data_IF_490274496049
#
_entry.id   IF_490274496049
#
_cell.length_a   1.000
_cell.length_b   1.000
_cell.length_c   1.000
_cell.angle_alpha   90.00
_cell.angle_beta   90.00
_cell.angle_gamma   90.00
#
_symmetry.space_group_name_H-M   'P 1'
#
loop_
_entity.id
_entity.type
_entity.pdbx_description
1 polymer ?
#
# COMPACT_ATOMS: atom_id res chain seq x y z
N UNK A 1 -56.27 6.07 43.68
CA UNK A 1 -56.18 7.82 43.72
C UNK A 1 -54.44 7.33 42.76
N UNK A 2 -54.97 8.17 41.29
CA UNK A 2 -53.88 7.78 40.27
C UNK A 2 -52.72 9.39 40.73
N UNK A 3 -51.62 9.33 40.60
CA UNK A 3 -50.58 9.75 40.09
C UNK A 3 -49.71 9.59 39.49
N UNK A 4 -49.54 9.88 38.16
CA UNK A 4 -48.89 10.18 37.39
C UNK A 4 -47.26 10.48 37.77
N UNK A 5 -45.97 10.22 37.80
CA UNK A 5 -44.88 10.39 37.85
C UNK A 5 -43.77 10.56 36.27
N UNK A 6 -43.30 11.61 35.47
CA UNK A 6 -42.92 11.64 34.46
C UNK A 6 -41.50 11.89 34.36
N UNK A 7 -40.96 11.08 33.57
CA UNK A 7 -39.15 10.71 33.05
C UNK A 7 -38.75 11.95 32.86
N UNK A 8 -37.92 11.72 33.31
CA UNK A 8 -36.37 13.79 33.23
C UNK A 8 -35.68 12.61 32.55
N UNK A 9 -35.29 12.54 31.50
CA UNK A 9 -34.03 12.59 30.90
C UNK A 9 -32.55 13.47 30.87
N UNK A 10 -31.73 12.95 32.14
CA UNK A 10 -30.62 13.93 32.19
C UNK A 10 -29.35 13.62 31.32
N UNK A 11 -29.23 14.96 30.46
CA UNK A 11 -28.04 14.93 29.68
C UNK A 11 -26.63 15.34 30.81
N UNK A 12 -25.82 14.60 30.69
CA UNK A 12 -24.42 14.59 31.27
C UNK A 12 -23.19 15.72 29.95
N UNK A 13 -22.62 16.89 30.48
CA UNK A 13 -21.32 17.21 30.11
C UNK A 13 -20.25 16.91 30.15
N UNK A 14 -19.18 16.13 29.58
CA UNK A 14 -18.05 16.19 30.17
C UNK A 14 -16.91 17.09 29.91
N UNK A 15 -16.16 17.63 30.88
CA UNK A 15 -15.42 18.64 30.65
C UNK A 15 -14.20 18.01 30.55
N UNK A 16 -13.33 18.60 29.69
CA UNK A 16 -12.02 18.06 29.44
C UNK A 16 -11.12 17.46 30.65
N UNK A 17 -10.11 16.50 30.01
CA UNK A 17 -9.14 15.63 30.46
C UNK A 17 -8.04 15.37 29.44
N UNK A 18 -6.77 16.21 29.75
CA UNK A 18 -5.50 15.67 29.56
C UNK A 18 -4.86 14.55 28.58
N UNK A 19 -3.84 14.84 27.50
CA UNK A 19 -2.96 13.80 27.33
C UNK A 19 -2.37 13.50 28.10
N UNK A 20 -1.33 11.79 28.11
CA UNK A 20 -0.27 11.53 27.71
C UNK A 20 0.93 11.84 26.51
N UNK A 21 2.24 11.55 27.35
CA UNK A 21 3.13 11.74 25.82
C UNK A 21 3.50 10.32 25.45
N UNK A 22 3.94 9.95 24.26
CA UNK A 22 4.66 8.79 23.89
C UNK A 22 5.90 9.24 23.08
N UNK A 23 6.86 9.65 23.78
CA UNK A 23 7.97 9.96 22.35
C UNK A 23 8.33 8.70 21.92
N UNK A 24 8.05 8.40 20.86
CA UNK A 24 9.12 7.70 19.94
C UNK A 24 10.05 8.66 18.67
N UNK A 25 10.09 9.49 18.85
CA UNK A 25 11.93 9.53 17.65
C UNK A 25 12.46 8.45 17.06
N UNK A 26 11.63 8.52 15.62
CA UNK A 26 12.12 7.59 14.46
C UNK A 26 11.95 8.97 13.78
N UNK A 27 13.73 9.59 13.53
CA UNK A 27 13.08 10.65 12.33
C UNK A 27 12.95 9.72 10.75
N UNK A 28 11.68 10.00 11.06
CA UNK A 28 11.44 9.78 9.15
C UNK A 28 11.28 11.46 8.83
N UNK A 29 12.88 11.19 8.05
CA UNK A 29 12.70 13.16 7.72
C UNK A 29 11.60 12.97 6.79
N UNK A 30 10.55 13.39 7.06
CA UNK A 30 9.61 14.17 6.84
C UNK A 30 9.70 15.19 5.50
N UNK A 31 9.91 15.16 4.69
CA UNK A 31 9.83 15.98 3.01
C UNK A 31 9.19 17.08 3.77
N UNK A 32 9.60 18.06 4.67
CA UNK A 32 9.21 19.22 4.72
C UNK A 32 8.94 20.31 3.70
N UNK A 33 7.35 19.91 3.22
CA UNK A 33 7.25 20.52 1.63
C UNK A 33 7.72 22.06 2.00
N UNK A 34 8.74 22.98 2.08
CA UNK A 34 8.82 24.25 2.10
C UNK A 34 7.94 25.28 1.29
N UNK A 35 6.37 25.39 1.76
CA UNK A 35 6.31 26.73 0.70
C UNK A 35 6.75 27.39 -0.07
N UNK A 36 7.24 27.38 -1.24
CA UNK A 36 8.19 28.50 -2.11
C UNK A 36 7.01 29.01 -3.03
N UNK A 37 7.00 30.09 -3.45
CA UNK A 37 6.28 30.81 -4.67
C UNK A 37 6.86 30.43 -5.63
N UNK A 38 8.48 29.87 -5.92
CA UNK A 38 8.72 29.65 -6.88
C UNK A 38 8.15 28.00 -7.69
N UNK A 39 8.00 28.15 -8.97
CA UNK A 39 7.35 27.08 -9.40
C UNK A 39 8.53 26.16 -9.49
N UNK A 40 8.62 24.83 -9.02
CA UNK A 40 9.45 23.51 -9.01
C UNK A 40 9.39 23.11 -10.26
N UNK A 41 10.69 23.40 -11.13
CA UNK A 41 10.81 23.15 -12.93
C UNK A 41 11.10 21.62 -12.90
N UNK A 42 11.46 20.96 -11.62
CA UNK A 42 12.06 19.36 -11.63
C UNK A 42 10.95 18.62 -11.36
N UNK A 43 9.63 18.84 -10.56
CA UNK A 43 8.51 18.24 -10.72
C UNK A 43 8.19 17.56 -11.26
N UNK A 44 8.21 15.93 -11.38
CA UNK A 44 7.71 14.73 -12.55
C UNK A 44 6.29 14.93 -12.02
N UNK A 45 4.85 15.56 -12.46
CA UNK A 45 3.88 15.12 -12.41
C UNK A 45 3.46 13.35 -13.41
N UNK A 46 2.64 12.77 -12.26
CA UNK A 46 2.67 11.47 -13.00
C UNK A 46 0.42 10.96 -13.15
N UNK A 47 -0.01 11.16 -13.87
CA UNK A 47 -1.50 10.70 -14.21
C UNK A 47 -1.83 9.24 -14.01
N UNK A 48 -2.59 8.94 -13.06
CA UNK A 48 -2.40 7.31 -13.08
C UNK A 48 -4.16 7.20 -12.64
N UNK A 49 -4.25 6.04 -14.01
CA UNK A 49 -5.66 6.50 -14.36
C UNK A 49 -6.17 5.26 -13.79
N UNK A 50 -7.74 5.33 -13.12
CA UNK A 50 -8.10 4.15 -12.34
C UNK A 50 -9.29 3.31 -13.26
N UNK A 51 -8.83 1.79 -13.04
CA UNK A 51 -9.98 1.76 -14.29
C UNK A 51 -10.74 0.88 -13.92
N UNK A 52 -11.90 0.90 -14.79
CA UNK A 52 -13.53 0.48 -14.71
C UNK A 52 -13.57 -0.67 -14.12
N UNK A 53 -14.31 -1.47 -13.52
CA UNK A 53 -14.64 -2.82 -13.40
C UNK A 53 -15.14 -3.02 -14.61
N UNK A 54 -15.14 -4.35 -15.48
CA UNK A 54 -15.26 -5.18 -16.56
C UNK A 54 -16.87 -5.54 -16.57
N UNK A 55 -17.83 -5.22 -17.58
CA UNK A 55 -19.40 -6.04 -17.32
C UNK A 55 -18.94 -7.19 -17.52
N UNK A 56 -20.08 -7.82 -16.71
CA UNK A 56 -20.59 -9.46 -16.15
C UNK A 56 -20.70 -10.15 -17.30
N UNK A 57 -20.47 -11.39 -18.66
CA UNK A 57 -21.36 -11.71 -19.46
C UNK A 57 -22.18 -12.80 -18.99
N UNK A 58 -23.26 -13.26 -19.31
CA UNK A 58 -24.19 -14.09 -18.72
C UNK A 58 -24.83 -14.89 -20.10
N UNK A 59 -25.52 -16.31 -19.54
CA UNK A 59 -25.74 -16.65 -20.93
C UNK A 59 -27.43 -15.92 -20.80
N UNK A 60 -28.06 -16.62 -22.02
CA UNK A 60 -29.54 -16.00 -21.85
C UNK A 60 -30.66 -16.72 -20.92
N UNK A 61 -30.12 -17.50 -19.98
CA UNK A 61 -30.89 -17.90 -19.01
C UNK A 61 -30.31 -17.05 -17.35
N UNK A 62 -29.36 -16.08 -17.42
CA UNK A 62 -28.66 -15.18 -16.49
C UNK A 62 -27.47 -15.54 -16.23
N UNK A 63 -26.98 -16.85 -16.17
CA UNK A 63 -25.99 -17.60 -15.45
C UNK A 63 -25.03 -16.95 -16.18
N UNK A 64 -23.68 -16.41 -14.93
CA UNK A 64 -22.92 -16.08 -15.02
C UNK A 64 -21.62 -17.10 -16.25
N UNK A 65 -21.47 -16.93 -17.15
CA UNK A 65 -19.80 -16.79 -17.84
C UNK A 65 -19.02 -16.39 -17.55
N UNK A 66 -18.97 -15.04 -17.48
CA UNK A 66 -17.59 -14.30 -16.73
C UNK A 66 -17.58 -13.34 -15.88
N UNK A 67 -16.84 -13.40 -14.96
CA UNK A 67 -16.83 -12.37 -14.00
C UNK A 67 -15.55 -12.25 -13.63
N UNK A 68 -15.54 -10.94 -12.83
CA UNK A 68 -14.37 -9.99 -11.98
C UNK A 68 -14.42 -10.57 -10.34
N UNK A 69 -12.47 -11.32 -10.54
CA UNK A 69 -12.28 -11.53 -9.32
C UNK A 69 -11.27 -10.67 -9.01
N UNK A 70 -11.20 -10.01 -7.85
CA UNK A 70 -10.00 -9.07 -7.44
C UNK A 70 -8.78 -10.04 -7.11
N UNK A 71 -7.91 -9.65 -7.82
CA UNK A 71 -6.07 -10.37 -6.95
C UNK A 71 -5.47 -9.17 -6.83
N UNK A 72 -4.60 -9.54 -5.51
CA UNK A 72 -3.86 -8.86 -4.65
C UNK A 72 -2.18 -8.98 -5.42
N UNK A 73 -1.32 -8.51 -5.77
CA UNK A 73 -0.29 -8.49 -6.11
C UNK A 73 0.93 -7.72 -5.38
N UNK A 74 1.96 -8.77 -5.36
CA UNK A 74 3.11 -7.85 -4.17
C UNK A 74 3.89 -7.77 -5.13
N UNK A 75 4.20 -6.18 -4.70
CA UNK A 75 5.43 -5.28 -5.33
C UNK A 75 6.35 -4.81 -4.16
N UNK A 76 7.64 -4.56 -4.81
CA UNK A 76 8.74 -3.53 -4.48
C UNK A 76 8.49 -2.12 -4.28
N UNK A 77 8.82 -1.07 -4.08
CA UNK A 77 8.78 0.20 -4.36
C UNK A 77 10.29 0.44 -4.34
N UNK A 78 11.07 0.85 -4.91
CA UNK A 78 12.43 1.56 -5.10
C UNK A 78 12.36 2.54 -3.87
N UNK A 79 13.05 3.22 -3.10
CA UNK A 79 13.31 4.68 -2.58
C UNK A 79 13.62 5.97 -3.32
N UNK A 80 12.95 6.75 -3.74
CA UNK A 80 13.28 8.23 -3.94
C UNK A 80 14.30 8.92 -3.10
N UNK A 81 15.21 9.19 -3.79
CA UNK A 81 15.69 9.78 -5.12
C UNK A 81 15.92 8.42 -5.86
N UNK A 82 16.22 7.88 -7.26
CA UNK A 82 16.82 7.22 -7.72
C UNK A 82 17.70 7.08 -8.12
N UNK A 83 18.83 7.25 -7.04
CA UNK A 83 19.97 7.09 -7.22
C UNK A 83 21.19 6.31 -6.87
N UNK A 84 20.78 5.07 -6.79
CA UNK A 84 21.44 3.65 -6.86
C UNK A 84 21.99 3.34 -7.77
N UNK A 85 23.39 2.94 -8.13
CA UNK A 85 23.97 1.95 -9.30
C UNK A 85 23.19 0.37 -9.13
N UNK A 86 23.41 -0.15 -10.29
CA UNK A 86 23.33 -1.20 -10.60
C UNK A 86 23.28 -2.39 -9.96
N UNK A 87 24.43 -2.52 -9.08
CA UNK A 87 24.62 -3.53 -8.22
C UNK A 87 23.66 -3.06 -6.83
N UNK A 88 23.95 -2.07 -6.40
CA UNK A 88 23.04 -1.52 -4.85
C UNK A 88 21.27 -1.57 -5.40
N UNK A 89 20.84 -1.59 -6.89
CA UNK A 89 19.68 -1.73 -7.28
C UNK A 89 19.10 -3.24 -6.76
N UNK A 90 20.06 -4.06 -7.24
CA UNK A 90 19.77 -5.59 -7.39
C UNK A 90 19.74 -6.40 -6.42
N UNK A 91 21.14 -5.77 -5.23
CA UNK A 91 20.74 -6.47 -3.82
C UNK A 91 19.70 -5.66 -3.12
N UNK A 92 19.70 -4.67 -3.01
CA UNK A 92 17.98 -3.92 -2.50
C UNK A 92 16.85 -4.69 -2.72
N UNK A 93 16.75 -5.18 -4.12
CA UNK A 93 15.47 -5.47 -4.15
C UNK A 93 15.49 -7.12 -3.96
N UNK A 94 16.85 -7.54 -3.97
CA UNK A 94 16.75 -9.11 -3.56
C UNK A 94 16.80 -9.20 -2.04
N UNK A 95 16.86 -8.29 -1.32
CA UNK A 95 16.95 -8.00 0.23
C UNK A 95 15.11 -8.61 0.68
N UNK A 96 14.82 -7.76 -0.10
CA UNK A 96 13.62 -7.67 0.03
C UNK A 96 12.71 -8.26 -0.52
N UNK A 97 12.68 -9.23 -1.81
CA UNK A 97 12.66 -10.25 -2.07
C UNK A 97 12.40 -11.59 -1.54
N UNK A 98 13.53 -11.35 -0.66
CA UNK A 98 13.89 -12.89 0.08
C UNK A 98 12.98 -12.59 1.68
N UNK A 99 12.71 -11.31 2.12
CA UNK A 99 11.55 -11.51 3.16
C UNK A 99 10.16 -11.63 2.52
N UNK A 100 10.02 -11.09 1.37
CA UNK A 100 8.67 -11.46 0.47
C UNK A 100 8.71 -13.09 0.82
N UNK A 101 9.55 -13.57 0.37
CA UNK A 101 10.02 -14.93 0.02
C UNK A 101 9.13 -15.98 1.69
N UNK A 102 10.22 -14.90 2.82
CA UNK A 102 9.56 -15.82 4.13
C UNK A 102 8.71 -15.61 4.29
N UNK A 103 8.10 -14.48 3.93
CA UNK A 103 6.17 -13.96 4.29
C UNK A 103 4.99 -14.72 3.57
N UNK A 104 5.43 -15.03 2.36
CA UNK A 104 4.40 -15.74 2.05
C UNK A 104 4.68 -17.42 1.68
N UNK A 105 6.21 -17.84 1.96
CA UNK A 105 6.34 -19.34 2.36
C UNK A 105 6.35 -19.81 0.34
N UNK A 106 6.44 -18.93 -0.54
CA UNK A 106 6.97 -19.20 -1.61
C UNK A 106 8.35 -19.11 -2.34
N UNK A 107 8.80 -19.74 -2.95
CA UNK A 107 10.10 -19.62 -4.00
C UNK A 107 9.75 -18.74 -5.08
N UNK A 108 10.17 -17.68 -5.02
CA UNK A 108 9.97 -16.80 -6.45
C UNK A 108 11.48 -16.56 -7.05
N UNK A 109 11.56 -16.65 -8.10
CA UNK A 109 12.68 -16.65 -9.25
C UNK A 109 12.30 -15.46 -10.22
N UNK A 110 12.84 -14.84 -9.67
CA UNK A 110 13.66 -13.30 -10.84
C UNK A 110 14.65 -13.38 -10.78
N UNK A 111 14.88 -12.79 -12.43
CA UNK A 111 16.34 -12.60 -12.53
C UNK A 111 16.98 -11.26 -12.56
N UNK A 112 18.00 -11.08 -12.23
CA UNK A 112 18.60 -9.63 -12.11
C UNK A 112 18.66 -8.76 -13.01
N UNK A 113 18.62 -9.29 -14.25
CA UNK A 113 18.67 -8.46 -15.71
C UNK A 113 16.88 -7.76 -15.72
N UNK A 114 15.64 -8.66 -15.03
CA UNK A 114 14.52 -7.87 -15.20
C UNK A 114 14.54 -7.02 -13.96
N UNK A 115 15.17 -7.05 -12.90
CA UNK A 115 14.97 -5.98 -11.69
C UNK A 115 15.99 -5.15 -12.40
N UNK A 116 16.74 -4.74 -13.22
CA UNK A 116 17.71 -3.81 -13.51
C UNK A 116 16.84 -3.05 -14.59
N UNK A 117 16.39 -3.94 -15.68
CA UNK A 117 15.50 -2.99 -16.70
C UNK A 117 14.21 -2.45 -15.91
N UNK A 118 13.44 -2.87 -15.15
CA UNK A 118 12.68 -2.46 -14.05
C UNK A 118 13.00 -1.12 -13.55
N UNK A 119 14.22 -1.09 -13.08
CA UNK A 119 14.46 -0.02 -12.08
C UNK A 119 15.21 1.20 -13.47
N UNK A 120 15.67 0.67 -14.36
CA UNK A 120 15.88 2.45 -15.21
C UNK A 120 15.31 2.40 -15.81
N UNK A 121 13.89 1.59 -16.53
CA UNK A 121 13.06 1.80 -17.28
C UNK A 121 11.47 2.96 -16.61
N UNK A 122 11.72 2.38 -15.00
CA UNK A 122 10.28 2.50 -14.48
C UNK A 122 10.53 2.40 -13.20
N UNK A 123 11.76 2.73 -12.96
CA UNK A 123 11.98 2.64 -11.17
C UNK A 123 11.13 3.81 -10.26
N UNK A 124 10.13 4.46 -10.72
CA UNK A 124 9.31 5.25 -9.91
C UNK A 124 7.93 4.23 -9.86
N UNK A 125 7.49 3.31 -10.37
CA UNK A 125 6.69 2.51 -10.06
C UNK A 125 6.86 1.26 -9.45
N UNK A 126 5.78 0.53 -8.61
CA UNK A 126 6.01 -0.48 -7.97
C UNK A 126 6.39 -2.05 -9.32
N UNK A 127 7.90 -2.59 -8.45
CA UNK A 127 8.15 -3.96 -8.85
C UNK A 127 7.72 -4.69 -8.58
N UNK A 128 6.65 -5.36 -9.35
CA UNK A 128 5.90 -6.83 -8.90
C UNK A 128 6.55 -7.92 -8.92
N UNK A 129 6.73 -8.79 -7.85
CA UNK A 129 7.19 -9.56 -7.12
C UNK A 129 6.61 -10.68 -7.13
N UNK A 130 5.31 -10.92 -7.05
CA UNK A 130 4.33 -12.40 -6.90
C UNK A 130 3.02 -11.75 -7.35
N UNK A 131 2.48 -12.54 -8.54
CA UNK A 131 1.08 -12.29 -8.81
C UNK A 131 0.29 -13.19 -8.04
N UNK A 132 -1.50 -12.64 -8.09
CA UNK A 132 -2.35 -13.70 -7.74
C UNK A 132 -1.50 -13.74 -5.89
N UNK A 133 -1.78 -13.34 -4.81
CA UNK A 133 -1.56 -13.72 -3.45
C UNK A 133 -3.03 -14.50 -3.34
N UNK A 134 -2.72 -16.13 -2.65
CA UNK A 134 -3.88 -16.44 -2.25
C UNK A 134 -4.33 -15.48 -0.74
N UNK A 135 -5.46 -15.78 -0.04
CA UNK A 135 -6.40 -14.86 0.84
C UNK A 135 -5.49 -14.87 1.62
N UNK A 136 -4.82 -16.11 1.85
CA UNK A 136 -3.91 -16.34 3.46
C UNK A 136 -2.71 -15.49 3.43
N UNK A 137 -2.30 -15.93 2.17
CA UNK A 137 -0.79 -15.49 2.08
C UNK A 137 -1.28 -13.45 1.85
N UNK A 138 -1.95 -12.96 1.62
CA UNK A 138 -2.62 -11.66 1.83
C UNK A 138 -2.78 -11.41 2.93
N UNK A 139 -3.59 -11.81 3.92
CA UNK A 139 -3.78 -11.71 5.07
C UNK A 139 -2.04 -11.56 6.31
N UNK A 140 -1.29 -12.40 5.84
CA UNK A 140 0.28 -12.30 6.81
C UNK A 140 0.58 -10.84 5.43
N UNK A 141 0.98 -11.09 4.58
CA UNK A 141 1.37 -10.25 4.36
C UNK A 141 0.75 -8.66 4.71
N UNK A 142 -0.71 -8.63 4.72
CA UNK A 142 -0.75 -6.95 5.24
C UNK A 142 -0.77 -6.78 6.55
N UNK A 143 -0.46 -7.66 7.52
CA UNK A 143 0.30 -7.60 8.94
C UNK A 143 1.16 -7.07 9.26
N UNK A 144 2.10 -7.98 8.37
CA UNK A 144 3.62 -7.75 8.55
C UNK A 144 4.37 -6.98 6.97
N UNK A 145 3.72 -6.25 6.38
CA UNK A 145 4.52 -5.67 5.38
C UNK A 145 5.81 -4.86 5.77
N UNK A 146 7.18 -5.60 4.90
CA UNK A 146 8.37 -4.82 5.23
C UNK A 146 8.35 -3.61 4.71
N UNK A 147 9.19 -2.27 5.13
CA UNK A 147 8.84 -1.06 4.68
C UNK A 147 9.54 -0.83 2.88
N UNK A 148 8.78 -0.31 2.46
CA UNK A 148 9.07 -0.21 0.61
C UNK A 148 8.57 -1.47 -0.20
N UNK A 149 7.34 -1.81 0.44
CA UNK A 149 6.86 -2.95 -0.13
C UNK A 149 5.23 -2.54 -0.17
N UNK A 150 4.26 -2.85 -1.33
CA UNK A 150 3.32 -2.53 -1.61
C UNK A 150 2.47 -3.28 -2.05
#
# INVERSE_FOLDING_TARGET
>A
MVFVLLSILAAQPALLGQTPPASSTESTKEETNVPTFETQKLARTYILDVPAPRGQITDRHGTPLAQNKVSYNLAINFPTPLDFSDAQAVSFARDKIDKAQKLIGRTLKISDDAILRHYRNRGVLPFEVAPNLADSEYKAAKDDLPQGTV
#
